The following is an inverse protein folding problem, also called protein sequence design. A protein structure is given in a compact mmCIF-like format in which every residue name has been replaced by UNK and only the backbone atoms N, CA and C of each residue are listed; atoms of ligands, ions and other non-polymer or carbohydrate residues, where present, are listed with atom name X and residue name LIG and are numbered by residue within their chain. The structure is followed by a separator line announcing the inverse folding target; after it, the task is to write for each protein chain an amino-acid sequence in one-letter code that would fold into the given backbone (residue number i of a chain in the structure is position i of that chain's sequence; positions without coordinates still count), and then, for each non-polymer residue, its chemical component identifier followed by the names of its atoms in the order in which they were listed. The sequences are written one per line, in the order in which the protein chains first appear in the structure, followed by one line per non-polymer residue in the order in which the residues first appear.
data_IF_719757065520
#
_entry.id   IF_719757065520
#
_cell.length_a   1.000
_cell.length_b   1.000
_cell.length_c   1.000
_cell.angle_alpha   90.00
_cell.angle_beta   90.00
_cell.angle_gamma   90.00
#
_symmetry.space_group_name_H-M   'P 1'
#
loop_
_entity.id
_entity.type
_entity.pdbx_description
1 polymer ?
#
# COMPACT_ATOMS: atom_id res chain seq x y z
N UNK A 1 -11.80 -26.87 4.52
CA UNK A 1 -11.32 -25.29 5.14
C UNK A 1 -11.82 -24.92 5.38
N UNK A 2 -13.43 -24.43 5.84
CA UNK A 2 -14.36 -23.36 6.05
C UNK A 2 -12.89 -22.23 6.58
N UNK A 3 -12.34 -21.77 5.85
CA UNK A 3 -11.63 -20.40 6.41
C UNK A 3 -12.35 -19.05 5.78
N UNK A 4 -13.47 -19.27 5.20
CA UNK A 4 -13.80 -17.62 3.96
C UNK A 4 -15.03 -17.07 5.37
N UNK A 5 -14.75 -17.12 6.67
CA UNK A 5 -16.04 -17.15 7.39
C UNK A 5 -15.61 -16.03 8.54
N UNK A 6 -14.43 -15.73 8.60
CA UNK A 6 -13.93 -15.20 9.94
C UNK A 6 -12.93 -13.86 9.75
N UNK A 7 -12.96 -13.54 8.56
CA UNK A 7 -12.36 -11.43 8.49
C UNK A 7 -13.85 -11.70 7.67
N UNK A 8 -14.77 -10.57 7.58
CA UNK A 8 -15.58 -9.59 7.12
C UNK A 8 -14.75 -8.62 7.19
N UNK A 9 -14.57 -8.00 5.78
CA UNK A 9 -13.95 -7.01 5.69
C UNK A 9 -14.84 -5.89 6.15
N UNK A 10 -15.21 -5.84 7.39
CA UNK A 10 -15.74 -4.87 8.43
C UNK A 10 -14.72 -3.66 8.85
N UNK A 11 -14.47 -2.09 7.81
CA UNK A 11 -14.11 -1.42 8.34
C UNK A 11 -14.97 -0.85 9.50
N UNK A 12 -14.42 -0.69 10.65
CA UNK A 12 -14.72 -0.27 11.72
C UNK A 12 -15.73 1.34 11.54
N UNK A 13 -16.82 1.41 12.00
CA UNK A 13 -17.67 2.38 11.71
C UNK A 13 -17.26 3.57 11.81
N UNK A 14 -15.94 4.43 12.43
CA UNK A 14 -15.30 5.16 12.86
C UNK A 14 -14.74 5.41 11.15
N UNK A 15 -14.10 4.78 10.69
CA UNK A 15 -13.23 4.83 9.15
C UNK A 15 -14.09 4.67 8.39
N UNK A 16 -15.06 4.06 7.89
CA UNK A 16 -16.48 4.03 7.21
C UNK A 16 -17.39 5.18 7.33
N UNK A 17 -17.23 6.06 7.99
CA UNK A 17 -17.55 7.49 8.13
C UNK A 17 -16.70 8.34 7.58
N UNK A 18 -15.38 8.24 8.23
CA UNK A 18 -14.10 9.04 7.27
C UNK A 18 -14.33 8.85 5.96
N UNK A 19 -14.59 7.79 5.70
CA UNK A 19 -14.71 7.20 3.90
C UNK A 19 -15.51 8.33 3.36
N UNK A 20 -16.56 8.23 3.96
CA UNK A 20 -17.71 8.68 3.35
C UNK A 20 -17.86 9.86 3.31
N UNK A 21 -17.00 10.76 4.33
CA UNK A 21 -16.92 12.44 4.01
C UNK A 21 -16.82 12.94 3.09
N UNK A 22 -17.46 13.84 2.68
CA UNK A 22 -17.04 14.63 1.12
C UNK A 22 -15.56 15.25 1.16
N UNK A 23 -15.01 15.33 0.37
CA UNK A 23 -13.58 15.40 -0.35
C UNK A 23 -13.95 17.14 0.74
N UNK A 24 -13.04 17.21 1.64
CA UNK A 24 -12.64 18.99 1.90
C UNK A 24 -12.07 19.81 1.54
N UNK A 25 -11.74 20.72 1.15
CA UNK A 25 -11.52 21.60 0.30
C UNK A 25 -10.06 21.11 0.52
N UNK A 26 -9.04 21.04 -0.70
CA UNK A 26 -7.81 21.05 -0.19
C UNK A 26 -7.27 21.97 0.55
N UNK A 27 -6.49 21.88 1.67
CA UNK A 27 -6.04 23.12 2.44
C UNK A 27 -5.29 24.09 1.61
N UNK A 28 -5.50 25.38 2.07
CA UNK A 28 -4.86 26.47 0.65
C UNK A 28 -3.36 25.73 0.91
N UNK A 29 -2.65 25.47 -0.19
CA UNK A 29 -1.52 25.05 -0.39
C UNK A 29 -0.69 26.83 -0.29
N UNK A 30 -0.14 27.30 1.12
CA UNK A 30 0.35 28.40 1.34
C UNK A 30 1.92 28.43 0.94
N UNK A 31 2.53 26.97 0.88
CA UNK A 31 3.93 26.49 0.25
C UNK A 31 3.90 27.45 -1.03
N UNK A 32 4.87 27.98 -1.47
CA UNK A 32 5.85 28.59 -2.63
C UNK A 32 5.61 27.52 -3.13
N UNK A 33 4.91 26.91 -4.53
CA UNK A 33 4.97 26.41 -5.64
C UNK A 33 6.46 26.29 -5.49
N UNK A 34 7.12 24.82 -5.29
CA UNK A 34 8.23 24.14 -5.16
C UNK A 34 9.06 24.43 -7.10
N UNK A 35 9.73 25.48 -7.14
CA UNK A 35 9.34 25.90 -8.71
C UNK A 35 10.16 24.43 -9.79
N UNK A 36 9.55 23.58 -10.17
CA UNK A 36 9.14 22.02 -10.35
C UNK A 36 10.74 21.67 -10.72
N UNK A 37 11.07 21.35 -9.08
CA UNK A 37 12.09 20.77 -8.98
C UNK A 37 12.13 19.13 -9.59
N UNK A 38 12.28 18.93 -10.78
CA UNK A 38 12.10 18.10 -11.91
C UNK A 38 11.65 16.41 -11.21
N UNK A 39 10.74 16.52 -10.70
CA UNK A 39 10.16 15.68 -10.23
C UNK A 39 10.63 14.24 -10.83
N UNK A 40 11.54 13.44 -9.42
CA UNK A 40 12.47 11.70 -10.17
C UNK A 40 11.23 11.25 -10.61
N UNK A 41 11.97 10.76 -12.05
CA UNK A 41 10.94 10.12 -12.74
C UNK A 41 10.16 9.04 -11.66
N UNK A 42 8.98 8.98 -11.35
CA UNK A 42 7.73 8.38 -11.26
C UNK A 42 7.81 7.14 -11.80
N UNK A 43 8.79 6.64 -12.73
CA UNK A 43 8.61 5.56 -13.70
C UNK A 43 9.73 4.91 -12.70
N UNK A 44 9.77 3.90 -12.10
CA UNK A 44 10.29 2.81 -11.31
C UNK A 44 10.73 2.14 -12.68
N UNK A 45 12.07 1.63 -13.00
CA UNK A 45 12.44 0.89 -14.57
C UNK A 45 11.41 -0.50 -13.81
N UNK A 46 10.93 -1.18 -15.47
CA UNK A 46 10.15 -2.29 -15.17
C UNK A 46 10.99 -3.46 -14.53
N UNK A 47 12.25 -3.44 -14.48
CA UNK A 47 13.44 -4.80 -13.72
C UNK A 47 13.38 -4.12 -12.36
N UNK A 48 12.65 -3.45 -11.58
CA UNK A 48 12.66 -3.09 -10.16
C UNK A 48 11.85 -4.22 -9.66
N UNK A 49 10.21 -3.61 -10.38
CA UNK A 49 9.27 -4.60 -10.16
C UNK A 49 9.43 -6.37 -10.22
N UNK A 50 9.88 -6.21 -11.64
CA UNK A 50 10.21 -7.81 -12.36
C UNK A 50 11.59 -8.59 -10.74
N UNK A 51 12.20 -8.35 -10.83
CA UNK A 51 13.50 -8.43 -9.36
C UNK A 51 12.25 -9.05 -8.16
N UNK A 52 11.57 -8.61 -7.91
CA UNK A 52 10.57 -9.12 -6.54
C UNK A 52 9.59 -9.77 -7.19
N UNK A 53 8.89 -10.16 -8.40
CA UNK A 53 8.27 -11.55 -8.34
C UNK A 53 8.96 -12.31 -8.85
N UNK A 54 10.64 -12.76 -9.21
CA UNK A 54 11.62 -13.71 -8.99
C UNK A 54 11.17 -14.30 -7.64
N UNK A 55 10.71 -15.87 -8.12
CA UNK A 55 10.73 -16.91 -7.29
C UNK A 55 11.71 -16.88 -6.19
N UNK A 56 12.13 -16.69 -5.27
CA UNK A 56 13.25 -16.96 -4.25
C UNK A 56 12.95 -18.19 -3.64
N UNK A 57 14.03 -19.30 -4.65
CA UNK A 57 14.60 -20.52 -3.68
C UNK A 57 14.44 -20.58 -1.88
N UNK A 58 13.15 -20.61 -1.22
CA UNK A 58 13.02 -20.92 0.11
C UNK A 58 13.99 -21.87 0.36
N UNK A 59 14.59 -21.68 2.00
CA UNK A 59 15.23 -23.31 2.75
C UNK A 59 14.60 -24.05 2.72
N UNK A 60 14.64 -25.41 2.77
CA UNK A 60 13.38 -26.49 3.65
C UNK A 60 13.40 -26.45 4.75
N UNK A 61 14.47 -25.86 5.50
CA UNK A 61 14.65 -25.66 7.17
C UNK A 61 13.49 -24.08 7.33
N UNK A 62 13.07 -23.51 6.20
CA UNK A 62 12.41 -21.94 6.27
C UNK A 62 11.23 -22.07 6.88
N UNK A 63 10.52 -23.76 6.76
CA UNK A 63 9.16 -23.99 6.82
C UNK A 63 8.63 -24.27 8.98
N UNK A 64 10.20 -24.15 9.08
CA UNK A 64 9.40 -24.65 10.68
C UNK A 64 9.66 -23.53 11.63
N UNK A 65 9.09 -21.91 11.37
CA UNK A 65 8.68 -21.17 12.22
C UNK A 65 6.63 -21.24 13.10
N UNK A 66 6.93 -22.53 13.64
CA UNK A 66 5.96 -22.30 14.40
C UNK A 66 6.46 -21.12 15.50
N UNK A 67 5.67 -20.09 15.51
CA UNK A 67 6.10 -19.18 17.37
C UNK A 67 4.57 -18.26 17.05
#
# INVERSE_FOLDING_TARGET
MPENERLRDDVPVADAVEQQRAASEPPSDDEEPAASAASPPMEVSPADWQEQMEAVELDADDDVVDQ
#
